data_IF_899394095173
#
_entry.id   IF_899394095173
#
_cell.length_a   1.000
_cell.length_b   1.000
_cell.length_c   1.000
_cell.angle_alpha   90.00
_cell.angle_beta   90.00
_cell.angle_gamma   90.00
#
_symmetry.space_group_name_H-M   'P 1'
#
loop_
_entity.id
_entity.type
_entity.pdbx_description
1 polymer ?
#
# COMPACT_ATOMS: atom_id res chain seq x y z
N UNK A 1 5.52 -12.30 7.01
CA UNK A 1 4.82 -12.84 6.01
C UNK A 1 3.67 -11.04 6.10
N UNK A 2 3.55 -10.44 4.68
CA UNK A 2 3.24 -9.19 4.36
C UNK A 2 3.04 -9.70 2.88
N UNK A 3 1.53 -9.97 2.43
CA UNK A 3 1.11 -9.43 0.95
C UNK A 3 0.70 -8.18 0.70
N UNK A 4 1.48 -7.74 -0.97
CA UNK A 4 1.20 -6.83 -1.49
C UNK A 4 0.20 -7.44 -3.38
N UNK A 5 -0.75 -6.88 -3.14
CA UNK A 5 -1.72 -7.25 -3.92
C UNK A 5 -1.40 -6.63 -5.83
N UNK A 6 -1.33 -6.50 -6.68
CA UNK A 6 -1.42 -5.42 -8.12
C UNK A 6 -2.53 -6.15 -8.87
N UNK A 7 -3.09 -5.61 -9.99
CA UNK A 7 -3.69 -5.84 -10.88
C UNK A 7 -3.58 -5.06 -12.26
N UNK A 8 -3.13 -5.89 -13.40
CA UNK A 8 -3.08 -5.91 -14.44
C UNK A 8 -3.78 -5.95 -15.80
N UNK A 9 -3.59 -5.98 -16.59
CA UNK A 9 -4.22 -5.58 -17.63
C UNK A 9 -3.34 -7.50 -19.17
N UNK A 10 -2.53 -7.45 -19.28
CA UNK A 10 -1.58 -8.10 -19.71
C UNK A 10 -0.95 -8.97 -18.97
N UNK A 11 -1.04 -10.50 -19.55
CA UNK A 11 -0.27 -11.70 -18.77
C UNK A 11 1.26 -11.51 -19.24
N UNK A 12 1.27 -11.36 -19.92
CA UNK A 12 2.45 -11.10 -20.91
C UNK A 12 3.62 -10.44 -19.94
N UNK A 13 3.39 -9.30 -19.92
CA UNK A 13 4.27 -8.31 -19.35
C UNK A 13 4.65 -8.79 -17.35
N UNK A 14 3.23 -9.45 -16.91
CA UNK A 14 3.41 -10.06 -15.60
C UNK A 14 4.08 -11.65 -15.53
N UNK A 15 4.31 -12.33 -16.58
CA UNK A 15 5.15 -13.90 -16.34
C UNK A 15 6.30 -13.39 -16.59
N UNK A 16 6.69 -12.44 -18.01
CA UNK A 16 8.19 -12.34 -18.11
C UNK A 16 8.92 -11.77 -17.07
N UNK A 17 7.79 -10.68 -16.12
CA UNK A 17 8.38 -10.01 -15.30
C UNK A 17 8.95 -11.11 -14.30
N UNK A 18 7.95 -12.25 -13.45
CA UNK A 18 8.15 -13.12 -12.49
C UNK A 18 8.78 -14.11 -13.17
N UNK A 19 9.13 -14.62 -14.14
CA UNK A 19 9.75 -15.77 -14.41
C UNK A 19 11.11 -15.29 -15.32
N UNK A 20 11.34 -13.90 -15.13
CA UNK A 20 12.93 -13.47 -16.41
C UNK A 20 13.73 -13.08 -15.94
N UNK A 21 13.66 -12.97 -13.88
CA UNK A 21 14.94 -12.62 -13.11
C UNK A 21 15.33 -13.58 -13.01
N UNK A 22 16.60 -13.42 -12.92
CA UNK A 22 18.00 -14.19 -12.86
C UNK A 22 17.76 -15.20 -11.91
N UNK A 23 17.21 -16.08 -11.25
CA UNK A 23 17.29 -16.72 -9.97
C UNK A 23 15.89 -16.89 -9.86
N UNK A 24 14.84 -16.67 -10.42
CA UNK A 24 13.54 -16.65 -10.48
C UNK A 24 13.54 -18.68 -10.95
N UNK A 25 12.76 -19.27 -9.76
CA UNK A 25 12.19 -20.55 -9.74
C UNK A 25 11.00 -21.01 -9.50
N UNK A 26 10.31 -21.22 -10.86
CA UNK A 26 8.96 -22.07 -10.93
C UNK A 26 8.76 -22.56 -9.68
N UNK A 27 7.84 -22.32 -8.70
CA UNK A 27 7.78 -23.50 -7.70
C UNK A 27 6.72 -24.88 -7.87
N UNK A 28 4.92 -23.96 -8.75
CA UNK A 28 4.30 -24.61 -8.78
C UNK A 28 3.28 -23.88 -10.09
N UNK A 29 2.38 -24.47 -10.81
CA UNK A 29 1.67 -24.45 -11.57
C UNK A 29 0.60 -24.95 -11.26
N UNK A 30 -1.01 -24.45 -11.57
CA UNK A 30 -2.03 -25.17 -11.79
C UNK A 30 -2.96 -24.71 -12.92
N UNK A 31 -3.73 -25.46 -13.55
CA UNK A 31 -4.45 -24.93 -14.80
C UNK A 31 -3.47 -24.27 -15.94
N UNK A 32 -2.59 -24.53 -15.98
CA UNK A 32 -1.50 -23.77 -17.63
C UNK A 32 -0.61 -24.90 -17.43
N UNK A 33 -0.05 -24.97 -18.58
CA UNK A 33 1.02 -25.52 -19.48
C UNK A 33 2.09 -24.68 -18.89
N UNK A 34 3.04 -25.73 -18.26
CA UNK A 34 4.84 -24.57 -17.55
C UNK A 34 5.65 -24.66 -18.52
N UNK A 35 5.80 -25.31 -19.36
CA UNK A 35 6.90 -25.95 -20.42
C UNK A 35 7.38 -24.97 -20.72
N UNK A 36 6.66 -23.48 -20.93
CA UNK A 36 7.96 -22.44 -21.59
C UNK A 36 6.94 -21.32 -21.11
N UNK A 37 7.60 -19.95 -20.96
CA UNK A 37 6.78 -19.03 -20.85
C UNK A 37 5.32 -18.37 -21.33
N UNK A 38 5.42 -18.70 -22.94
CA UNK A 38 4.64 -18.54 -24.07
C UNK A 38 3.02 -19.23 -23.97
N UNK A 39 4.00 -20.80 -23.26
CA UNK A 39 2.50 -21.60 -23.13
C UNK A 39 1.68 -21.45 -21.38
N UNK A 40 2.67 -20.72 -20.36
CA UNK A 40 1.68 -20.15 -19.35
C UNK A 40 0.93 -18.82 -19.95
N UNK A 41 1.71 -17.99 -20.88
CA UNK A 41 0.46 -16.33 -21.08
C UNK A 41 -0.29 -17.31 -22.04
N UNK A 42 -0.31 -18.16 -23.04
CA UNK A 42 -1.18 -18.57 -23.70
C UNK A 42 -2.57 -19.28 -23.17
N UNK A 43 -2.78 -20.37 -22.25
CA UNK A 43 -2.97 -20.64 -21.02
C UNK A 43 -4.08 -19.34 -20.34
N UNK A 44 -3.26 -18.80 -20.08
CA UNK A 44 -4.17 -17.55 -18.82
C UNK A 44 -4.66 -16.46 -19.98
N UNK A 45 -4.21 -16.04 -21.33
CA UNK A 45 -4.99 -15.35 -22.14
C UNK A 45 -6.37 -16.41 -22.60
N UNK A 46 -6.50 -17.33 -23.11
CA UNK A 46 -7.17 -18.19 -23.28
C UNK A 46 -8.34 -18.57 -21.98
N UNK A 47 -8.02 -18.20 -20.97
CA UNK A 47 -9.12 -18.36 -19.58
C UNK A 47 -9.65 -17.16 -19.23
N UNK A 48 -8.52 -15.63 -19.53
CA UNK A 48 -8.54 -14.50 -19.51
C UNK A 48 -10.42 -14.36 -20.39
N UNK A 49 -9.87 -14.74 -21.88
CA UNK A 49 -10.73 -14.23 -23.30
C UNK A 49 -12.33 -14.67 -22.55
N UNK A 50 -12.74 -15.93 -21.90
CA UNK A 50 -13.95 -16.15 -21.22
C UNK A 50 -14.85 -15.36 -20.42
N UNK A 51 -14.23 -13.68 -20.47
CA UNK A 51 -14.94 -12.50 -19.64
C UNK A 51 -13.93 -11.10 -20.20
N UNK A 52 -14.05 -10.91 -21.87
CA UNK A 52 -13.62 -9.87 -22.41
C UNK A 52 -13.92 -8.68 -21.80
N UNK A 53 -15.02 -8.57 -21.08
CA UNK A 53 -15.09 -7.56 -19.86
C UNK A 53 -14.58 -7.03 -18.71
N UNK A 54 -13.64 -7.65 -18.63
CA UNK A 54 -12.82 -7.41 -16.79
C UNK A 54 -11.30 -6.72 -17.78
N UNK A 55 -11.63 -5.15 -17.50
CA UNK A 55 -10.16 -4.40 -18.11
C UNK A 55 -9.00 -5.13 -17.18
N UNK A 56 -9.17 -5.82 -16.29
CA UNK A 56 -7.71 -6.38 -15.61
C UNK A 56 -7.60 -7.74 -15.06
N UNK A 57 -7.84 -8.45 -16.05
CA UNK A 57 -7.78 -9.71 -15.63
C UNK A 57 -6.59 -10.64 -14.81
N UNK A 58 -5.15 -10.10 -14.77
CA UNK A 58 -4.80 -10.51 -14.11
C UNK A 58 -4.21 -9.82 -12.76
N UNK A 59 -4.12 -11.05 -11.89
CA UNK A 59 -3.70 -10.63 -10.32
C UNK A 59 -2.48 -11.37 -10.10
N UNK A 60 -1.68 -10.17 -8.94
CA UNK A 60 -0.34 -10.64 -8.74
C UNK A 60 -0.51 -10.36 -7.26
N UNK A 61 0.63 -11.27 -7.02
CA UNK A 61 0.72 -10.98 -5.32
C UNK A 61 1.85 -11.68 -5.05
N UNK A 62 2.70 -10.61 -4.76
CA UNK A 62 4.04 -10.62 -3.54
C UNK A 62 3.61 -10.95 -2.14
N UNK A 63 3.99 -12.55 -1.94
CA UNK A 63 3.99 -12.59 -0.26
C UNK A 63 5.68 -12.46 -0.33
N UNK A 64 6.01 -11.83 0.80
CA UNK A 64 7.30 -11.51 1.61
C UNK A 64 7.34 -12.14 2.80
N UNK A 65 8.23 -12.57 3.18
CA UNK A 65 8.80 -13.31 4.49
C UNK A 65 9.69 -12.58 5.41
N UNK A 66 10.00 -13.04 6.49
CA UNK A 66 10.77 -11.76 7.35
C UNK A 66 12.13 -13.07 7.08
N UNK A 67 13.16 -11.92 7.24
CA UNK A 67 14.33 -12.73 7.45
C UNK A 67 14.39 -14.53 8.51
N UNK A 68 14.02 -13.97 9.57
CA UNK A 68 14.29 -14.53 10.83
C UNK A 68 13.03 -15.69 10.50
N UNK A 69 12.49 -15.73 9.68
CA UNK A 69 11.99 -17.24 9.19
C UNK A 69 12.08 -17.96 7.97
N UNK A 70 13.48 -17.38 7.27
CA UNK A 70 14.52 -18.05 6.38
C UNK A 70 14.45 -19.33 6.34
N UNK A 71 14.71 -20.06 7.68
CA UNK A 71 15.25 -20.99 8.28
C UNK A 71 14.46 -21.93 7.61
N UNK A 72 12.94 -21.51 8.12
CA UNK A 72 11.44 -22.59 7.99
C UNK A 72 11.02 -22.57 6.75
N UNK A 73 11.74 -21.67 6.03
CA UNK A 73 10.73 -21.79 4.30
C UNK A 73 11.57 -22.59 3.67
N UNK A 74 11.54 -23.47 3.25
CA UNK A 74 11.47 -24.67 2.28
C UNK A 74 11.13 -24.14 0.86
N UNK A 75 11.16 -24.55 -0.17
CA UNK A 75 10.08 -24.56 -1.05
C UNK A 75 8.61 -25.04 -1.49
N UNK A 76 8.55 -26.39 -1.03
CA UNK A 76 7.11 -27.18 -0.46
C UNK A 76 6.24 -26.25 0.71
N UNK A 77 7.06 -25.83 1.72
CA UNK A 77 6.53 -24.75 2.60
C UNK A 77 6.12 -23.05 2.34
N UNK A 78 6.72 -23.03 1.28
CA UNK A 78 6.54 -21.34 0.27
C UNK A 78 4.87 -21.94 -0.07
N UNK A 79 5.10 -23.10 -0.91
CA UNK A 79 3.89 -22.92 -1.97
C UNK A 79 2.67 -23.47 -0.92
N UNK A 80 2.93 -24.37 0.18
CA UNK A 80 1.72 -24.49 1.19
C UNK A 80 1.06 -22.94 1.87
N UNK A 81 1.93 -22.22 1.85
CA UNK A 81 1.98 -20.95 2.59
C UNK A 81 0.81 -20.06 1.74
N UNK A 82 1.90 -20.35 0.42
CA UNK A 82 0.85 -19.09 -1.34
C UNK A 82 0.11 -20.36 -0.95
N UNK A 83 -0.67 -21.38 -1.50
CA UNK A 83 -2.06 -22.02 -1.72
C UNK A 83 -2.84 -21.82 -0.32
N UNK A 84 -2.66 -21.34 0.54
CA UNK A 84 -3.58 -21.32 1.93
C UNK A 84 -3.97 -19.72 2.29
N UNK A 85 -2.86 -19.25 1.75
CA UNK A 85 -3.30 -17.87 1.36
C UNK A 85 -4.41 -17.52 0.53
N UNK A 86 -3.77 -17.88 -0.95
CA UNK A 86 -5.01 -17.83 -1.88
C UNK A 86 -6.29 -18.16 -1.92
N UNK A 87 -6.87 -19.68 -1.18
CA UNK A 87 -7.77 -20.25 -0.34
C UNK A 87 -8.47 -19.27 0.42
N UNK A 88 -7.93 -18.80 1.40
CA UNK A 88 -8.31 -17.39 2.73
C UNK A 88 -8.56 -16.40 2.20
N UNK A 89 -8.07 -15.67 1.18
CA UNK A 89 -8.38 -14.80 0.37
C UNK A 89 -9.45 -15.07 -0.90
N UNK A 90 -9.90 -16.27 -1.18
CA UNK A 90 -11.12 -16.73 -1.85
C UNK A 90 -10.72 -16.45 -3.09
N UNK A 91 -9.21 -16.77 -3.62
CA UNK A 91 -8.76 -17.07 -5.09
C UNK A 91 -9.10 -18.89 -5.12
N UNK A 92 -10.11 -19.31 -6.33
CA UNK A 92 -9.99 -20.49 -6.22
C UNK A 92 -10.33 -20.53 -7.26
N UNK A 93 -10.43 -22.02 -7.82
CA UNK A 93 -11.03 -22.30 -8.89
C UNK A 93 -10.45 -21.81 -10.28
N UNK A 94 -9.43 -21.38 -10.43
CA UNK A 94 -8.34 -20.74 -11.42
C UNK A 94 -7.44 -20.84 -11.40
N UNK A 95 -6.55 -20.60 -12.71
CA UNK A 95 -5.46 -20.56 -13.45
C UNK A 95 -4.67 -20.36 -12.64
N UNK A 96 -2.92 -20.69 -12.04
CA UNK A 96 -2.06 -19.92 -11.16
C UNK A 96 -0.87 -20.41 -11.45
N UNK A 97 0.38 -19.67 -11.11
CA UNK A 97 1.38 -19.99 -10.76
C UNK A 97 1.98 -19.58 -9.71
N UNK A 98 3.08 -19.85 -9.06
CA UNK A 98 3.81 -19.32 -7.71
C UNK A 98 5.55 -19.45 -8.26
N UNK A 99 5.96 -18.68 -8.30
CA UNK A 99 6.89 -18.14 -8.46
C UNK A 99 7.95 -17.28 -7.26
N UNK A 100 9.33 -18.26 -7.08
CA UNK A 100 10.11 -17.90 -6.01
C UNK A 100 11.07 -16.69 -6.33
N UNK A 101 11.39 -15.65 -5.67
CA UNK A 101 12.67 -14.97 -6.22
C UNK A 101 13.57 -14.78 -4.98
N UNK A 102 14.92 -14.78 -5.19
CA UNK A 102 15.66 -14.83 -4.41
C UNK A 102 16.59 -13.34 -4.45
N UNK A 103 16.63 -12.62 -5.79
CA UNK A 103 16.77 -11.20 -5.74
C UNK A 103 16.71 -10.34 -3.99
N UNK A 104 16.38 -10.78 -3.55
CA UNK A 104 16.52 -9.81 -2.02
C UNK A 104 16.67 -10.68 -0.89
N UNK A 105 17.37 -9.75 0.25
CA UNK A 105 17.83 -10.68 1.73
C UNK A 105 16.27 -11.50 2.27
N UNK A 106 14.74 -10.95 1.92
CA UNK A 106 14.11 -11.27 2.57
C UNK A 106 13.06 -12.21 1.52
N UNK A 107 13.44 -13.50 1.99
CA UNK A 107 12.46 -14.67 0.82
C UNK A 107 11.44 -14.02 0.86
N UNK A 108 10.71 -14.39 -0.64
CA UNK A 108 9.47 -14.04 -1.27
C UNK A 108 9.15 -14.76 -2.29
N UNK A 109 7.83 -15.07 -2.81
CA UNK A 109 7.14 -15.85 -3.85
C UNK A 109 6.02 -14.91 -4.46
N UNK A 110 6.26 -15.05 -5.87
CA UNK A 110 4.92 -13.97 -6.54
C UNK A 110 3.94 -15.47 -6.99
N UNK A 111 2.72 -14.56 -6.30
CA UNK A 111 1.49 -15.60 -7.25
C UNK A 111 1.02 -14.92 -8.72
N UNK A 112 0.72 -15.12 -9.56
CA UNK A 112 0.71 -14.67 -10.42
C UNK A 112 -1.58 -15.80 -11.12
N UNK A 113 -2.12 -15.25 -11.28
CA UNK A 113 -3.65 -15.98 -11.11
C UNK A 113 -4.22 -14.94 -11.93
N UNK A 114 -5.32 -15.76 -12.79
CA UNK A 114 -6.68 -15.37 -13.27
C UNK A 114 -7.67 -14.94 -12.63
N UNK A 115 -7.60 -13.85 -12.69
CA UNK A 115 -8.83 -13.45 -11.86
C UNK A 115 -10.24 -13.15 -12.34
N UNK A 116 -10.26 -14.29 -13.71
CA UNK A 116 -11.52 -14.84 -13.98
C UNK A 116 -11.42 -16.71 -13.55
N UNK A 117 -12.49 -17.13 -13.12
CA UNK A 117 -12.55 -18.75 -12.68
C UNK A 117 -12.29 -19.63 -13.85
N UNK A 118 -12.68 -20.61 -13.62
CA UNK A 118 -12.41 -21.91 -14.70
C UNK A 118 -14.18 -21.73 -15.59
N UNK A 119 -14.77 -20.87 -14.53
CA UNK A 119 -16.39 -20.61 -15.30
C UNK A 119 -16.60 -19.70 -15.62
N UNK A 120 -15.76 -18.65 -15.83
CA UNK A 120 -15.63 -16.99 -17.10
C UNK A 120 -16.18 -15.98 -15.79
N UNK A 121 -16.14 -16.52 -14.59
CA UNK A 121 -16.70 -15.28 -13.21
C UNK A 121 -15.62 -14.60 -13.07
N UNK A 122 -15.87 -13.35 -12.46
CA UNK A 122 -14.54 -12.30 -12.18
C UNK A 122 -14.52 -12.74 -10.11
N UNK A 123 -13.85 -13.42 -10.15
CA UNK A 123 -12.70 -12.80 -8.85
C UNK A 123 -12.80 -12.35 -7.98
N UNK A 124 -13.45 -12.18 -7.12
CA UNK A 124 -14.03 -10.83 -6.35
C UNK A 124 -13.16 -10.11 -5.62
N UNK A 125 -12.47 -8.74 -5.63
CA UNK A 125 -11.79 -7.67 -5.27
C UNK A 125 -11.75 -7.52 -4.26
N UNK A 126 -13.20 -6.76 -3.81
CA UNK A 126 -13.39 -6.18 -2.68
C UNK A 126 -13.02 -6.28 -1.02
N UNK A 127 -12.43 -5.22 -0.73
CA UNK A 127 -11.90 -5.28 -0.05
C UNK A 127 -10.59 -6.13 0.68
N UNK A 128 -9.78 -6.65 -0.98
CA UNK A 128 -8.80 -7.36 -0.67
C UNK A 128 -7.51 -6.70 -0.14
N UNK A 129 -7.56 -5.23 0.05
CA UNK A 129 -6.05 -4.83 1.18
C UNK A 129 -6.65 -5.21 2.50
N UNK A 130 -7.79 -4.92 3.03
CA UNK A 130 -8.32 -5.40 4.32
C UNK A 130 -7.78 -6.70 4.81
N UNK A 131 -8.73 -7.69 3.72
CA UNK A 131 -8.78 -9.15 3.94
C UNK A 131 -7.19 -9.55 4.10
N UNK A 132 -6.65 -9.19 2.38
CA UNK A 132 -4.99 -9.46 2.37
C UNK A 132 -4.46 -9.26 4.16
N UNK A 133 -4.06 -8.11 5.16
CA UNK A 133 -4.11 -8.03 6.38
C UNK A 133 -4.35 -8.71 7.23
N UNK A 134 -5.98 -9.54 7.50
CA UNK A 134 -6.18 -10.13 7.98
C UNK A 134 -5.89 -11.83 7.76
N UNK A 135 -5.59 -11.94 6.60
CA UNK A 135 -5.40 -13.17 6.32
C UNK A 135 -3.85 -14.14 6.70
N UNK A 136 -2.68 -12.77 6.27
CA UNK A 136 -1.31 -12.48 6.37
C UNK A 136 -1.01 -12.48 7.79
N UNK A 137 -2.09 -12.01 9.00
CA UNK A 137 -2.19 -12.13 10.28
C UNK A 137 -2.06 -13.30 10.75
N UNK A 138 -3.57 -13.84 10.38
CA UNK A 138 -3.67 -15.65 10.58
C UNK A 138 -2.69 -16.30 10.04
N UNK A 139 -2.36 -16.44 9.03
CA UNK A 139 -1.10 -17.55 8.65
C UNK A 139 0.26 -17.20 9.32
N UNK A 140 0.48 -15.79 9.81
CA UNK A 140 1.56 -15.63 10.79
C UNK A 140 1.19 -16.76 11.89
N UNK A 141 0.26 -16.19 12.84
CA UNK A 141 0.11 -17.03 14.19
C UNK A 141 -0.06 -18.47 13.59
N UNK A 142 -0.75 -19.48 12.59
CA UNK A 142 -0.94 -20.42 12.16
C UNK A 142 0.21 -20.93 12.33
N UNK A 143 1.10 -20.63 11.74
CA UNK A 143 2.41 -21.44 11.07
C UNK A 143 3.31 -20.86 11.85
N UNK A 144 3.35 -20.14 12.96
CA UNK A 144 4.52 -19.44 13.98
C UNK A 144 5.81 -18.99 13.40
N UNK A 145 5.47 -18.20 12.11
CA UNK A 145 6.40 -16.82 11.58
C UNK A 145 6.19 -15.85 12.52
N UNK A 146 7.33 -15.30 11.81
CA UNK A 146 7.95 -13.73 13.00
C UNK A 146 6.56 -12.64 12.65
N UNK A 147 6.37 -12.33 14.18
CA UNK A 147 5.66 -11.11 14.09
C UNK A 147 6.80 -9.86 14.28
N UNK A 148 6.97 -8.64 13.66
CA UNK A 148 7.62 -7.57 13.92
C UNK A 148 7.09 -7.16 15.16
N UNK A 149 8.04 -6.90 16.13
CA UNK A 149 7.55 -6.08 17.19
C UNK A 149 7.13 -4.59 16.59
N UNK A 150 6.15 -4.37 17.14
CA UNK A 150 5.32 -3.05 16.63
C UNK A 150 6.00 -1.85 16.04
N UNK A 151 5.76 -0.52 16.00
CA UNK A 151 6.33 0.63 15.63
C UNK A 151 7.32 1.26 16.70
N UNK A 152 7.63 0.47 18.40
CA UNK A 152 8.44 1.43 19.42
C UNK A 152 9.87 0.68 18.95
N UNK A 153 9.96 -0.74 17.94
CA UNK A 153 11.27 -1.06 17.91
C UNK A 153 11.88 -0.34 16.23
N UNK A 154 11.35 0.39 16.05
CA UNK A 154 11.87 1.02 14.05
C UNK A 154 13.38 1.31 14.46
N UNK A 155 13.96 1.43 13.85
CA UNK A 155 15.35 1.53 13.34
C UNK A 155 15.71 2.84 12.66
N UNK A 156 15.12 3.81 13.71
CA UNK A 156 14.93 5.31 12.91
C UNK A 156 16.08 5.99 12.55
N UNK A 157 17.07 5.59 12.63
CA UNK A 157 18.63 5.76 11.32
C UNK A 157 18.59 5.46 10.27
N UNK A 158 17.36 4.58 9.85
CA UNK A 158 17.69 3.64 8.88
C UNK A 158 16.10 4.61 8.22
N UNK A 159 15.23 5.20 8.73
CA UNK A 159 14.20 5.50 7.75
C UNK A 159 14.64 6.74 6.94
N UNK A 160 14.29 6.47 5.89
CA UNK A 160 13.99 7.61 4.93
C UNK A 160 12.91 8.76 4.73
N UNK A 161 12.67 9.80 4.36
CA UNK A 161 11.78 10.55 4.22
C UNK A 161 11.04 9.76 3.20
N UNK A 162 9.76 9.96 3.10
CA UNK A 162 8.57 10.81 4.15
C UNK A 162 8.83 9.70 5.32
N UNK A 163 8.96 8.65 5.66
CA UNK A 163 9.02 7.84 6.43
C UNK A 163 9.31 8.31 7.77
N UNK A 164 10.62 8.93 7.58
CA UNK A 164 11.21 9.77 8.53
C UNK A 164 10.09 10.23 9.49
N UNK A 165 9.66 11.45 8.59
CA UNK A 165 8.85 12.40 9.10
C UNK A 165 7.68 11.97 9.40
N UNK A 166 6.90 10.76 8.98
CA UNK A 166 5.55 10.38 9.49
C UNK A 166 5.87 9.69 10.77
N UNK A 167 6.77 9.07 11.05
CA UNK A 167 7.25 8.42 12.81
C UNK A 167 7.60 9.62 13.66
N UNK A 168 8.27 10.40 13.38
CA UNK A 168 8.49 11.45 14.04
C UNK A 168 7.13 12.02 14.67
N UNK A 169 6.26 12.26 13.35
CA UNK A 169 4.83 12.41 13.96
C UNK A 169 4.20 11.78 14.97
N UNK A 170 4.31 10.81 14.50
CA UNK A 170 3.47 9.47 15.06
C UNK A 170 4.22 9.16 16.61
N UNK A 171 5.34 9.46 16.88
CA UNK A 171 6.37 9.24 18.09
C UNK A 171 5.60 10.71 19.11
N UNK A 172 5.86 11.78 18.30
CA UNK A 172 5.57 13.01 19.13
C UNK A 172 3.79 13.18 19.51
N UNK A 173 3.49 12.71 18.75
CA UNK A 173 1.25 12.68 18.67
C UNK A 173 1.33 12.11 20.54
N UNK A 174 1.75 10.53 19.92
CA UNK A 174 1.47 9.70 21.40
C UNK A 174 2.31 9.80 22.53
N UNK A 175 3.47 10.79 22.51
CA UNK A 175 4.18 11.23 23.32
C UNK A 175 3.10 12.31 24.54
N UNK A 176 2.80 13.33 23.51
CA UNK A 176 2.09 14.77 23.92
C UNK A 176 0.68 14.26 24.13
N UNK A 177 -0.50 13.47 23.64
CA UNK A 177 -1.88 13.58 23.93
C UNK A 177 -1.80 13.13 25.32
N UNK A 178 -1.25 12.47 25.49
CA UNK A 178 -1.25 12.28 27.53
C UNK A 178 -0.82 12.94 28.09
N UNK A 179 -0.13 13.68 27.84
CA UNK A 179 -0.21 15.43 28.48
C UNK A 179 -0.91 16.53 28.13
N UNK A 180 -1.56 16.48 27.10
CA UNK A 180 -2.64 17.23 26.55
C UNK A 180 -3.66 17.28 26.95
N UNK A 181 -4.62 18.53 27.81
CA UNK A 181 -6.03 18.43 28.42
C UNK A 181 -6.55 18.84 27.17
N UNK A 182 -6.38 19.57 26.25
CA UNK A 182 -7.18 20.10 25.43
C UNK A 182 -6.24 20.33 23.71
N UNK A 183 -7.11 20.75 22.93
CA UNK A 183 -6.60 20.62 21.75
C UNK A 183 -5.48 21.61 21.46
N UNK A 184 -5.61 23.22 22.13
CA UNK A 184 -5.06 23.50 21.87
C UNK A 184 -3.45 23.50 22.85
N UNK A 185 -3.84 23.11 23.61
CA UNK A 185 -2.29 22.48 24.25
C UNK A 185 -1.41 21.15 23.43
N UNK A 186 -2.59 20.37 22.69
CA UNK A 186 -1.48 19.89 21.98
C UNK A 186 -1.09 20.15 20.68
N UNK A 187 -1.41 21.32 20.14
CA UNK A 187 -1.02 22.17 19.21
C UNK A 187 -0.16 22.72 19.80
N UNK A 188 0.11 23.71 20.90
CA UNK A 188 1.72 23.90 21.44
C UNK A 188 2.54 23.16 21.20
N UNK A 189 2.56 22.19 22.12
CA UNK A 189 3.12 21.19 22.35
C UNK A 189 4.33 20.86 20.89
N UNK A 190 3.15 20.23 19.59
CA UNK A 190 3.29 20.12 18.61
C UNK A 190 4.37 21.04 17.57
N UNK A 191 3.97 22.06 18.20
CA UNK A 191 4.33 22.99 17.63
C UNK A 191 6.01 23.31 18.03
N UNK A 192 6.72 23.28 19.05
CA UNK A 192 7.49 22.89 19.80
C UNK A 192 8.73 21.95 19.04
N UNK A 193 7.83 21.23 18.42
CA UNK A 193 8.58 19.94 17.93
C UNK A 193 8.83 20.23 16.23
N UNK A 194 8.33 21.21 16.27
CA UNK A 194 8.36 21.51 14.60
C UNK A 194 6.81 20.89 13.73
N UNK A 195 6.37 20.30 14.47
CA UNK A 195 4.56 19.78 14.31
C UNK A 195 3.24 20.61 14.00
N UNK A 196 3.47 20.71 12.73
CA UNK A 196 1.29 21.83 12.54
C UNK A 196 0.44 20.37 12.40
N UNK A 197 -0.48 21.04 13.12
CA UNK A 197 -1.69 20.29 13.10
C UNK A 197 -2.71 21.34 11.76
N UNK A 198 -3.49 20.90 10.87
CA UNK A 198 -4.34 21.23 10.38
C UNK A 198 -5.49 20.19 10.25
N UNK A 199 -6.48 20.93 10.85
CA UNK A 199 -8.11 20.73 10.28
C UNK A 199 -8.83 20.61 8.97
N UNK A 200 -9.43 19.68 8.75
CA UNK A 200 -10.41 19.76 7.51
C UNK A 200 -11.50 19.95 7.90
N UNK A 201 -12.25 20.72 7.23
CA UNK A 201 -13.82 21.00 7.57
C UNK A 201 -14.66 20.30 6.77
N UNK A 202 -16.04 20.01 6.83
CA UNK A 202 -17.21 19.51 6.10
C UNK A 202 -17.63 20.82 4.60
N UNK A 203 -17.31 21.02 3.78
CA UNK A 203 -17.57 21.67 2.88
C UNK A 203 -17.50 23.09 3.81
N UNK A 204 -18.80 24.13 3.86
CA UNK A 204 -18.15 25.14 4.49
C UNK A 204 -19.15 25.48 5.50
N UNK A 205 -19.58 24.33 6.30
CA UNK A 205 -19.14 24.39 7.97
C UNK A 205 -18.34 23.83 8.78
N UNK A 206 -18.72 24.32 9.94
CA UNK A 206 -17.46 24.54 10.98
C UNK A 206 -17.44 23.17 11.64
N UNK A 207 -17.68 22.08 10.97
CA UNK A 207 -17.71 20.66 11.76
C UNK A 207 -16.37 20.12 11.10
N UNK A 208 -15.92 19.69 11.44
CA UNK A 208 -14.33 19.22 11.59
C UNK A 208 -14.83 17.64 10.82
N UNK A 209 -13.59 17.30 10.08
CA UNK A 209 -14.45 15.82 9.02
C UNK A 209 -13.02 15.30 9.35
N UNK A 210 -11.88 16.13 9.85
CA UNK A 210 -10.52 15.07 9.67
C UNK A 210 -9.45 16.04 10.20
N UNK A 211 -8.34 15.48 10.24
CA UNK A 211 -7.17 16.09 10.78
C UNK A 211 -6.39 16.13 9.78
N UNK A 212 -5.00 16.40 10.10
CA UNK A 212 -3.76 15.95 9.40
C UNK A 212 -2.53 16.92 10.31
N UNK A 213 -1.56 16.09 10.17
CA UNK A 213 -0.08 16.80 10.66
C UNK A 213 0.85 17.03 9.94
N UNK A 214 1.60 18.16 9.91
CA UNK A 214 2.30 18.07 9.10
C UNK A 214 3.84 19.01 9.55
N UNK A 215 4.92 18.37 9.17
CA UNK A 215 6.56 18.35 9.61
C UNK A 215 7.64 18.76 7.97
N UNK A 216 8.08 19.28 8.31
CA UNK A 216 8.54 20.23 7.21
C UNK A 216 8.11 20.19 5.51
N UNK A 217 8.04 19.84 4.92
CA UNK A 217 7.67 19.50 3.45
C UNK A 217 6.68 18.53 3.40
N UNK A 218 6.23 17.71 4.54
CA UNK A 218 5.26 16.24 4.23
C UNK A 218 4.20 16.61 5.11
N UNK A 219 2.89 16.41 4.69
CA UNK A 219 1.52 16.39 5.67
C UNK A 219 1.22 15.16 5.49
N UNK A 220 0.62 14.55 6.64
CA UNK A 220 -0.30 13.28 6.71
C UNK A 220 -1.21 13.22 7.52
N UNK A 221 -2.60 12.58 6.62
CA UNK A 221 -3.78 12.30 7.49
C UNK A 221 -3.43 11.73 8.69
N UNK A 222 -4.08 12.07 9.66
CA UNK A 222 -4.00 11.36 11.21
C UNK A 222 -4.44 10.25 11.42
N UNK A 223 -4.87 9.55 10.13
CA UNK A 223 -5.71 8.32 10.54
C UNK A 223 -4.35 7.17 9.54
N UNK A 224 -3.90 8.03 8.62
CA UNK A 224 -2.51 7.91 7.99
C UNK A 224 -1.83 7.49 8.76
N UNK A 225 -1.08 7.77 9.81
CA UNK A 225 -0.28 7.60 10.55
C UNK A 225 -0.95 6.94 11.65
N UNK A 226 -1.73 6.90 12.62
CA UNK A 226 -2.16 6.05 12.94
C UNK A 226 -3.65 5.69 12.97
N UNK A 227 -4.11 5.01 13.05
CA UNK A 227 -6.17 4.57 13.15
C UNK A 227 -6.47 5.59 14.46
N UNK A 228 -5.84 5.74 15.99
CA UNK A 228 -5.80 6.36 17.08
C UNK A 228 -5.70 7.90 16.82
N UNK A 229 -4.88 8.57 15.68
CA UNK A 229 -4.88 9.73 15.49
C UNK A 229 -5.98 10.67 14.75
N UNK A 230 -6.67 9.59 14.12
CA UNK A 230 -7.73 10.34 13.79
C UNK A 230 -8.82 11.20 14.33
N UNK A 231 -9.44 12.60 14.39
CA UNK A 231 -9.80 13.72 14.35
C UNK A 231 -10.87 13.27 15.65
N UNK A 232 -12.29 12.25 15.20
CA UNK A 232 -12.80 11.43 15.99
C UNK A 232 -12.30 10.78 17.25
N UNK A 233 -11.32 10.40 17.25
CA UNK A 233 -10.59 9.37 18.35
C UNK A 233 -9.82 10.00 19.27
N UNK A 234 -9.06 11.58 18.67
CA UNK A 234 -8.36 12.49 18.93
C UNK A 234 -9.57 13.41 20.19
N UNK A 235 -10.69 13.87 19.71
CA UNK A 235 -12.07 14.81 19.71
C UNK A 235 -12.82 13.74 21.06
N UNK A 236 -12.50 12.74 21.13
CA UNK A 236 -13.07 11.75 22.13
C UNK A 236 -12.31 11.65 23.27
N UNK A 237 -10.97 11.62 23.15
CA UNK A 237 -9.93 11.78 23.98
C UNK A 237 -9.97 12.90 24.61
N UNK A 238 -10.35 14.17 24.29
CA UNK A 238 -10.14 15.78 24.98
C UNK A 238 -11.75 15.97 25.42
N UNK A 239 -12.63 15.16 25.72
CA UNK A 239 -13.59 15.41 26.23
C UNK A 239 -14.88 15.83 25.25
N UNK A 240 -15.09 16.10 24.13
CA UNK A 240 -15.42 16.66 23.25
C UNK A 240 -15.10 18.37 23.47
N UNK A 241 -14.63 18.72 23.96
CA UNK A 241 -14.17 20.12 24.68
C UNK A 241 -13.96 20.94 23.56
N UNK A 242 -13.56 20.54 22.30
CA UNK A 242 -12.74 20.89 21.22
C UNK A 242 -13.49 22.19 19.95
N UNK A 243 -14.75 22.38 20.32
CA UNK A 243 -15.11 23.66 19.60
C UNK A 243 -14.95 24.63 19.97
N UNK A 244 -14.80 25.27 21.43
CA UNK A 244 -14.35 26.53 21.65
C UNK A 244 -13.00 26.92 21.51
N UNK A 245 -12.02 25.97 21.18
CA UNK A 245 -10.94 26.75 20.74
C UNK A 245 -10.51 26.93 19.43
N UNK A 246 -11.34 25.60 18.97
CA UNK A 246 -10.85 26.07 16.97
C UNK A 246 -10.55 27.80 16.79
N UNK A 247 -11.61 27.94 16.92
CA UNK A 247 -12.28 29.29 16.36
C UNK A 247 -11.12 30.25 16.50
N UNK A 248 -10.25 30.06 17.64
CA UNK A 248 -9.30 31.46 17.90
C UNK A 248 -7.92 30.81 17.13
N UNK A 249 -7.56 29.83 16.32
CA UNK A 249 -7.27 29.08 15.38
C UNK A 249 -6.81 30.11 14.38
N UNK A 250 -8.32 30.18 13.73
CA UNK A 250 -8.70 31.06 12.69
C UNK A 250 -7.65 32.18 12.41
N UNK A 251 -7.64 33.18 13.48
CA UNK A 251 -7.14 34.64 13.48
C UNK A 251 -5.96 34.36 13.48
N UNK A 252 -5.06 33.50 13.92
CA UNK A 252 -3.78 33.54 13.74
C UNK A 252 -3.05 32.91 12.46
N UNK A 253 -3.89 32.55 11.27
CA UNK A 253 -2.87 31.93 10.60
C UNK A 253 -2.90 33.20 9.45
N UNK A 254 -4.02 34.16 9.69
CA UNK A 254 -3.59 35.10 8.56
C UNK A 254 -2.32 36.04 9.25
N UNK A 255 -1.94 36.01 9.93
CA UNK A 255 -0.75 36.69 10.56
C UNK A 255 0.86 36.51 10.49
N UNK A 256 1.00 35.38 9.66
CA UNK A 256 2.09 34.99 9.22
C UNK A 256 2.56 35.69 7.89
N UNK A 257 3.59 36.14 7.65
CA UNK A 257 4.58 36.59 5.97
C UNK A 257 4.42 35.69 5.42
N UNK A 258 3.48 35.54 4.39
CA UNK A 258 3.77 34.59 3.38
C UNK A 258 5.67 34.68 2.19
N UNK A 259 6.05 34.32 2.27
CA UNK A 259 7.26 34.13 1.34
C UNK A 259 6.70 33.92 0.63
N UNK A 260 6.33 34.50 -0.76
CA UNK A 260 5.69 33.41 -2.22
C UNK A 260 7.55 32.81 -2.93
N UNK A 261 7.03 31.56 -2.41
CA UNK A 261 7.88 30.86 -3.43
C UNK A 261 6.70 30.18 -4.87
N UNK A 262 6.71 30.66 -5.78
CA UNK A 262 6.09 30.60 -6.70
C UNK A 262 6.55 29.03 -7.28
N UNK A 263 5.96 27.59 -6.84
CA UNK A 263 6.45 26.61 -8.42
C UNK A 263 5.12 25.82 -7.97
N UNK A 264 4.08 25.40 -8.52
CA UNK A 264 2.92 24.50 -8.66
C UNK A 264 3.29 23.08 -8.66
N UNK A 265 3.26 22.41 -7.47
CA UNK A 265 3.67 20.99 -7.77
C UNK A 265 1.95 20.18 -8.59
N UNK A 266 2.47 19.94 -10.07
CA UNK A 266 1.14 18.72 -10.85
C UNK A 266 0.96 18.23 -9.39
N UNK A 267 -0.80 17.95 -9.64
CA UNK A 267 -1.70 16.71 -8.90
C UNK A 267 -1.30 15.04 -9.66
N UNK A 268 -0.34 14.54 -8.66
CA UNK A 268 -0.21 13.42 -8.66
C UNK A 268 -1.55 12.48 -8.16
N UNK A 269 -2.47 12.43 -8.59
CA UNK A 269 -3.70 11.54 -7.92
C UNK A 269 -3.01 9.90 -7.92
N UNK A 270 -2.66 9.29 -6.85
CA UNK A 270 -2.34 8.19 -6.74
C UNK A 270 -2.48 8.05 -4.69
N UNK A 271 -3.31 7.20 -5.07
CA UNK A 271 -3.69 6.95 -3.15
C UNK A 271 -2.60 5.50 -3.10
N UNK A 272 -1.71 6.67 -2.26
CA UNK A 272 -0.64 5.89 -1.29
C UNK A 272 -0.91 5.45 -0.01
N UNK A 273 -1.76 3.77 -0.09
CA UNK A 273 -1.75 3.37 0.84
C UNK A 273 -0.25 2.36 1.04
N UNK A 274 1.37 2.92 0.64
CA UNK A 274 2.23 2.52 0.94
C UNK A 274 3.31 2.40 2.28
N UNK A 275 2.43 3.64 2.93
CA UNK A 275 3.39 4.29 4.07
C UNK A 275 4.07 3.24 5.56
N UNK A 276 3.36 2.39 5.53
CA UNK A 276 3.59 1.11 6.90
C UNK A 276 3.95 -0.26 6.13
N UNK A 277 4.42 -0.21 4.70
CA UNK A 277 5.30 -1.61 3.93
C UNK A 277 6.39 -1.13 3.67
N UNK A 278 6.65 -0.08 3.44
CA UNK A 278 8.29 0.72 2.81
C UNK A 278 8.80 0.64 3.67
N UNK A 279 8.71 0.41 5.42
CA UNK A 279 9.97 0.70 6.71
C UNK A 279 10.40 -0.87 6.43
N UNK A 280 10.25 -1.46 5.46
CA UNK A 280 11.18 -2.99 5.10
C UNK A 280 12.09 -3.23 3.83
N UNK A 281 11.29 -2.03 2.69
CA UNK A 281 12.30 -1.85 1.62
C UNK A 281 13.68 -1.50 2.46
N UNK A 282 14.63 -1.88 2.82
CA UNK A 282 15.98 -1.58 2.92
C UNK A 282 16.38 -2.20 1.53
N UNK A 283 16.50 -1.16 0.53
CA UNK A 283 17.19 -1.70 -1.35
C UNK A 283 18.50 -1.12 -0.93
N UNK A 284 19.79 -1.17 -1.03
CA UNK A 284 20.81 -0.54 -1.35
C UNK A 284 20.75 -0.28 -2.77
N UNK A 285 21.01 0.49 -2.88
CA UNK A 285 21.56 1.55 -4.19
C UNK A 285 21.33 0.57 -5.47
N UNK A 286 21.07 0.08 -6.63
CA UNK A 286 20.83 -0.62 -7.35
C UNK A 286 20.68 0.59 -8.89
N UNK A 287 20.84 0.78 -10.05
CA UNK A 287 20.19 1.49 -11.46
C UNK A 287 19.39 1.52 -11.59
N UNK A 288 18.16 2.30 -11.76
CA UNK A 288 17.50 2.52 -12.27
C UNK A 288 17.09 1.93 -13.26
N UNK A 289 15.86 0.82 -13.14
CA UNK A 289 14.78 0.10 -14.25
C UNK A 289 14.14 1.48 -14.56
N UNK A 290 13.53 1.40 -15.91
CA UNK A 290 13.53 2.43 -16.69
C UNK A 290 11.73 2.12 -16.43
N UNK A 291 11.23 3.09 -16.27
CA UNK A 291 9.68 2.78 -15.89
C UNK A 291 8.78 2.77 -17.08
N UNK A 292 8.72 1.60 -17.21
CA UNK A 292 7.79 1.34 -18.50
C UNK A 292 6.63 2.20 -18.35
N UNK A 293 6.28 3.66 -18.95
CA UNK A 293 5.16 4.74 -19.16
C UNK A 293 4.21 3.87 -19.21
N UNK A 294 3.47 3.49 -18.73
CA UNK A 294 1.90 3.22 -19.23
C UNK A 294 0.96 4.28 -19.76
N UNK A 295 1.27 5.53 -19.67
CA UNK A 295 0.54 6.69 -19.83
C UNK A 295 0.32 6.81 -21.23
N UNK A 296 1.04 6.61 -21.80
CA UNK A 296 0.97 6.95 -23.61
C UNK A 296 -0.28 6.58 -24.44
N UNK A 297 -1.17 5.14 -23.77
CA UNK A 297 -2.08 5.08 -24.47
C UNK A 297 -3.28 5.86 -24.03
N UNK A 298 -3.74 6.31 -24.02
CA UNK A 298 -4.16 7.94 -23.27
C UNK A 298 -5.27 8.53 -24.27
N UNK A 299 -4.07 9.26 -24.81
CA UNK A 299 -3.92 10.17 -26.15
C UNK A 299 -4.26 10.21 -27.65
N UNK A 300 -4.28 8.82 -28.10
CA UNK A 300 -5.05 8.38 -29.31
C UNK A 300 -6.36 7.76 -29.46
N UNK A 301 -6.99 8.16 -28.64
CA UNK A 301 -8.68 7.58 -28.26
C UNK A 301 -9.53 8.94 -28.68
N UNK A 302 -8.64 10.17 -28.16
CA UNK A 302 -9.51 11.62 -27.91
C UNK A 302 -9.69 12.22 -29.59
N UNK A 303 -8.92 12.01 -30.69
CA UNK A 303 -8.68 12.23 -31.89
C UNK A 303 -9.79 11.68 -33.11
N UNK A 304 -10.41 10.32 -32.35
CA UNK A 304 -11.24 9.66 -33.63
C UNK A 304 -12.46 10.44 -33.30
N UNK A 305 -13.05 11.02 -32.82
CA UNK A 305 -14.30 11.45 -32.91
C UNK A 305 -14.77 13.18 -33.23
N UNK A 306 -13.60 13.90 -33.75
CA UNK A 306 -13.89 15.12 -33.89
C UNK A 306 -13.77 15.36 -35.71
N UNK A 307 -14.16 13.64 -36.62
CA UNK A 307 -14.54 13.84 -38.03
C UNK A 307 -15.48 13.00 -38.57
N UNK A 308 -16.98 13.62 -37.87
CA UNK A 308 -17.74 13.08 -39.10
C UNK A 308 -18.53 14.48 -38.54
N UNK A 309 -18.52 15.31 -39.16
CA UNK A 309 -19.98 16.33 -39.60
C UNK A 309 -19.78 16.55 -41.40
#
# INVERSE_FOLDING_TARGET
>A
MIGKIRKGSGFKGCVDYVLGKQQAVLLHADGVLAESRQDIIRCFCAQASMNPRLGKPVGHIALSYSVNDAPKLTDEKMIQLAQEYMREMKITDTQYIIVRHQDREHPHVHIVFNRIDNNGKTISDRNDMYRNEQVCKKLKAKHGLYFAKGKELVKRHRLKEPDKSKYEIYTAVRNEIGKSKSWRQLQERLAEKGIGIRFKYKGRTDEVQGISFTKGAYTFKGSEIDRNFSFSKLDKHFGNAGMDTVENSRQQIVSAPILELEQTPQRNDSPSMGGLFSLFDVSPSAPSDEEIDWSLRKKKKKKKRQLKL
#
